data_IF_352180175307
#
_entry.id   IF_352180175307
#
_cell.length_a   1.000
_cell.length_b   1.000
_cell.length_c   1.000
_cell.angle_alpha   90.00
_cell.angle_beta   90.00
_cell.angle_gamma   90.00
#
_symmetry.space_group_name_H-M   'P 1'
#
loop_
_entity.id
_entity.type
_entity.pdbx_description
1 polymer ?
#
# COMPACT_ATOMS: atom_id res chain seq x y z
N UNK A 1 18.79 0.81 27.26
CA UNK A 1 19.04 1.36 25.76
C UNK A 1 18.30 0.41 24.43
N UNK A 2 18.84 -1.38 24.84
CA UNK A 2 18.00 -1.89 23.86
C UNK A 2 16.39 -2.22 23.96
N UNK A 3 15.60 -1.70 24.64
CA UNK A 3 14.79 -1.68 24.39
C UNK A 3 14.17 -0.82 23.08
N UNK A 4 14.72 0.53 23.12
CA UNK A 4 14.60 1.64 22.50
C UNK A 4 15.15 1.45 20.67
N UNK A 5 16.36 0.67 20.56
CA UNK A 5 17.13 0.02 19.58
C UNK A 5 15.66 -0.99 18.84
N UNK A 6 15.79 -1.88 19.80
CA UNK A 6 15.01 -2.49 19.06
C UNK A 6 13.10 -2.64 19.11
N UNK A 7 12.95 -1.21 19.14
CA UNK A 7 11.32 -1.02 19.14
C UNK A 7 11.91 -0.16 17.49
N UNK A 8 13.09 0.85 17.78
CA UNK A 8 13.13 1.34 16.37
C UNK A 8 13.28 0.16 15.38
N UNK A 9 13.77 -0.98 15.16
CA UNK A 9 14.50 -1.54 14.21
C UNK A 9 12.86 -2.24 13.74
N UNK A 10 12.01 -2.24 14.62
CA UNK A 10 10.53 -3.03 14.12
C UNK A 10 9.92 -2.00 13.63
N UNK A 11 9.88 -0.53 13.74
CA UNK A 11 9.23 0.28 13.14
C UNK A 11 9.71 0.70 11.90
N UNK A 12 11.60 0.23 11.85
CA UNK A 12 11.96 0.61 10.46
C UNK A 12 11.56 -0.58 9.28
N UNK A 13 11.51 -1.86 9.94
CA UNK A 13 10.79 -2.73 9.11
C UNK A 13 9.65 -2.85 8.49
N UNK A 14 8.70 -2.11 9.30
CA UNK A 14 6.96 -1.62 9.20
C UNK A 14 6.92 -0.61 7.70
N UNK A 15 8.45 -0.06 8.05
CA UNK A 15 8.16 0.95 7.42
C UNK A 15 8.77 0.10 5.68
N UNK A 16 9.57 -0.46 5.79
CA UNK A 16 10.12 -0.72 4.76
C UNK A 16 9.09 -1.52 4.05
N UNK A 17 8.27 -2.66 4.56
CA UNK A 17 7.03 -3.11 4.12
C UNK A 17 6.28 -2.40 3.68
N UNK A 18 6.18 -1.75 4.69
CA UNK A 18 4.69 -0.10 3.38
C UNK A 18 5.21 -0.02 2.18
N UNK A 19 6.44 0.47 2.20
CA UNK A 19 7.26 1.15 1.06
C UNK A 19 7.15 0.19 -0.07
N UNK A 20 7.68 -1.26 0.08
CA UNK A 20 8.23 -2.05 -0.54
C UNK A 20 5.96 -2.43 -1.17
N UNK A 21 5.76 -2.26 -0.37
CA UNK A 21 3.74 -2.85 -1.32
C UNK A 21 3.76 -1.34 -2.68
N UNK A 22 4.38 -0.88 -2.77
CA UNK A 22 4.28 0.34 -3.89
C UNK A 22 5.28 0.00 -4.79
N UNK A 23 6.32 -0.98 -4.57
CA UNK A 23 7.06 -0.99 -5.74
C UNK A 23 6.76 -1.90 -7.27
N UNK A 24 6.61 -2.66 -7.11
CA UNK A 24 5.84 -3.41 -8.73
C UNK A 24 4.99 -4.64 -7.71
N UNK A 25 4.19 -5.90 -8.68
CA UNK A 25 3.24 -6.47 -8.30
C UNK A 25 3.99 -7.14 -7.42
N UNK A 26 5.43 -7.88 -7.90
CA UNK A 26 6.07 -8.58 -7.31
C UNK A 26 7.02 -8.09 -6.16
N UNK A 27 6.81 -6.53 -5.59
CA UNK A 27 7.53 -5.98 -4.49
C UNK A 27 5.88 -6.34 -3.54
N UNK A 28 4.83 -6.02 -3.95
CA UNK A 28 4.00 -6.37 -3.16
C UNK A 28 3.70 -7.56 -2.78
N UNK A 29 3.72 -8.39 -3.39
CA UNK A 29 4.12 -10.48 -2.72
C UNK A 29 4.75 -10.70 -2.06
N UNK A 30 6.06 -10.01 -1.86
CA UNK A 30 7.26 -10.14 -1.14
C UNK A 30 6.93 -8.96 0.44
N UNK A 31 6.52 -8.09 -0.07
CA UNK A 31 5.79 -7.43 1.25
C UNK A 31 4.50 -7.81 2.10
N UNK A 32 3.84 -8.87 1.28
CA UNK A 32 3.07 -9.57 2.21
C UNK A 32 3.46 -10.28 2.59
N UNK A 33 4.39 -10.98 2.25
CA UNK A 33 5.24 -12.26 3.11
C UNK A 33 6.06 -11.73 4.45
N UNK A 34 6.62 -10.69 4.22
CA UNK A 34 7.10 -9.97 5.26
C UNK A 34 6.30 -9.42 5.78
N UNK A 35 5.17 -9.02 6.06
CA UNK A 35 4.12 -8.55 6.68
C UNK A 35 3.03 -9.32 7.58
N UNK A 36 3.01 -10.92 7.43
CA UNK A 36 3.43 -12.31 7.66
C UNK A 36 4.23 -12.38 9.21
N UNK A 37 5.31 -12.43 9.35
CA UNK A 37 6.01 -12.13 10.71
C UNK A 37 6.02 -11.36 11.16
N UNK A 38 5.97 -9.80 10.32
CA UNK A 38 6.16 -8.53 11.40
C UNK A 38 4.56 -7.73 10.93
N UNK A 39 3.45 -7.92 11.21
CA UNK A 39 1.96 -7.70 11.05
C UNK A 39 2.06 -6.16 12.43
N UNK A 40 1.59 -5.40 11.58
CA UNK A 40 1.54 -3.80 12.13
C UNK A 40 -0.25 -3.61 11.02
N UNK A 41 -0.22 -2.56 11.85
CA UNK A 41 -1.16 -1.63 11.04
C UNK A 41 -0.91 -0.59 9.99
N UNK A 42 0.11 -0.17 9.67
CA UNK A 42 0.66 0.50 9.07
C UNK A 42 1.23 -0.20 8.04
N UNK A 43 1.91 -1.05 7.85
CA UNK A 43 2.01 -1.61 6.66
C UNK A 43 0.56 -2.50 5.91
N UNK A 44 -0.38 -3.47 6.66
CA UNK A 44 -1.43 -3.37 6.57
C UNK A 44 -2.57 -2.35 5.71
N UNK A 45 -2.38 -0.97 5.94
CA UNK A 45 -3.16 0.28 5.71
C UNK A 45 -2.50 0.04 4.11
N UNK A 46 -1.47 0.43 4.09
CA UNK A 46 -0.58 -0.17 2.82
C UNK A 46 -0.35 -1.07 1.90
N UNK A 47 -0.46 -2.17 2.30
CA UNK A 47 -0.87 -3.30 1.50
C UNK A 47 -1.94 -3.49 1.05
N UNK A 48 -3.46 -3.36 1.77
CA UNK A 48 -4.76 -2.33 1.28
C UNK A 48 -4.51 -1.90 0.11
N UNK A 49 -4.17 -0.94 0.04
CA UNK A 49 -4.28 0.57 -0.54
C UNK A 49 -3.48 0.33 -2.12
N UNK A 50 -2.44 -0.43 -1.89
CA UNK A 50 -1.32 -0.66 -2.48
C UNK A 50 -2.24 -1.87 -3.83
N UNK A 51 -2.67 -2.64 -3.06
CA UNK A 51 -3.29 -3.74 -3.77
C UNK A 51 -4.62 -3.54 -4.18
N UNK A 52 -5.14 -2.44 -3.95
CA UNK A 52 -6.66 -1.85 -4.48
C UNK A 52 -6.70 -0.70 -5.48
N UNK A 53 -5.42 0.25 -5.48
CA UNK A 53 -5.00 0.33 -6.80
C UNK A 53 -4.56 -0.49 -7.98
N UNK A 54 -3.60 -1.99 -7.41
CA UNK A 54 -3.28 -2.32 -8.39
C UNK A 54 -4.41 -2.83 -9.56
N UNK A 55 -4.94 -3.24 -8.35
CA UNK A 55 -6.79 -4.38 -9.57
C UNK A 55 -7.54 -2.72 -9.42
N UNK A 56 -7.70 -1.79 -9.26
CA UNK A 56 -8.26 -0.68 -9.68
C UNK A 56 -7.82 -0.16 -11.10
N UNK A 57 -6.50 -0.03 -11.45
CA UNK A 57 -5.61 0.33 -12.65
C UNK A 57 -6.07 -0.68 -13.86
N UNK A 58 -5.50 -2.47 -12.98
CA UNK A 58 -5.55 -3.23 -13.94
C UNK A 58 -6.94 -3.11 -15.01
N UNK A 59 -7.98 -3.02 -13.91
CA UNK A 59 -9.32 -3.22 -14.48
C UNK A 59 -10.11 -1.79 -15.12
N UNK A 60 -9.24 -0.84 -15.52
CA UNK A 60 -9.66 0.30 -15.91
C UNK A 60 -8.75 -0.13 -17.44
N UNK A 61 -7.57 -0.38 -17.74
CA UNK A 61 -6.70 -0.62 -18.41
C UNK A 61 -7.80 -1.41 -19.40
N UNK A 62 -8.35 -2.17 -19.12
CA UNK A 62 -9.31 -3.01 -20.04
C UNK A 62 -10.42 -2.32 -20.98
N UNK A 63 -10.49 -1.19 -20.28
CA UNK A 63 -11.68 -0.15 -20.79
C UNK A 63 -10.98 0.71 -21.98
N UNK A 64 -11.24 0.67 -23.19
CA UNK A 64 -10.35 1.58 -24.09
C UNK A 64 -10.52 2.90 -23.78
N UNK A 65 -9.79 3.65 -24.15
CA UNK A 65 -10.06 5.56 -24.39
C UNK A 65 -10.08 6.19 -23.13
N UNK A 66 -11.19 5.66 -22.36
CA UNK A 66 -11.48 6.18 -21.32
C UNK A 66 -11.40 5.84 -19.83
N UNK A 67 -10.93 4.50 -20.39
CA UNK A 67 -10.23 3.55 -18.82
C UNK A 67 -8.72 4.16 -18.51
N UNK A 68 -7.93 4.48 -19.42
CA UNK A 68 -6.61 4.62 -19.74
C UNK A 68 -6.23 5.91 -19.51
N UNK A 69 -7.59 7.42 -19.92
CA UNK A 69 -7.28 8.38 -19.04
C UNK A 69 -7.72 8.50 -17.70
N UNK A 70 -8.53 7.29 -17.31
CA UNK A 70 -8.42 7.32 -15.59
C UNK A 70 -7.63 7.12 -15.37
N UNK A 71 -6.54 5.95 -15.91
CA UNK A 71 -5.87 5.65 -15.36
C UNK A 71 -4.33 6.84 -14.71
N UNK A 72 -4.58 8.07 -15.35
CA UNK A 72 -3.71 9.19 -14.97
C UNK A 72 -4.12 9.49 -13.42
N UNK A 73 -5.27 9.27 -13.35
CA UNK A 73 -5.63 9.72 -11.51
C UNK A 73 -5.29 8.59 -10.87
N UNK A 74 -5.09 7.10 -11.34
CA UNK A 74 -4.70 6.33 -10.51
C UNK A 74 -3.33 6.53 -10.28
N UNK A 75 -2.38 6.56 -11.48
CA UNK A 75 -0.87 6.71 -11.03
C UNK A 75 -0.85 8.25 -9.79
N UNK A 76 -1.46 9.39 -9.79
CA UNK A 76 -1.72 10.16 -8.53
C UNK A 76 -1.95 9.94 -7.63
N UNK A 77 -2.62 9.19 -7.10
CA UNK A 77 -2.84 8.21 -6.13
C UNK A 77 -2.29 6.95 -5.74
N UNK A 78 -1.47 6.99 -6.87
CA UNK A 78 -0.23 5.82 -6.39
C UNK A 78 0.60 6.30 -5.75
N UNK A 79 1.27 7.74 -6.55
CA UNK A 79 2.42 8.30 -5.85
C UNK A 79 1.56 8.96 -4.22
N UNK A 80 0.63 9.14 -4.04
CA UNK A 80 0.47 10.36 -3.25
C UNK A 80 0.54 8.80 -1.76
N UNK A 81 0.14 7.62 -2.40
CA UNK A 81 -0.09 6.18 -1.12
C UNK A 81 1.45 5.81 -1.00
N UNK A 82 2.16 6.15 -2.12
CA UNK A 82 4.48 6.09 -2.23
C UNK A 82 4.29 6.74 -1.03
N UNK A 83 4.22 8.39 -1.14
CA UNK A 83 4.47 9.18 -0.47
C UNK A 83 4.20 9.19 1.59
N UNK A 84 3.04 8.76 1.75
CA UNK A 84 3.11 8.63 2.84
C UNK A 84 3.20 7.51 3.42
N UNK A 85 3.67 6.27 2.71
CA UNK A 85 4.63 5.11 2.98
C UNK A 85 6.10 5.60 3.44
N UNK A 86 6.38 6.66 2.54
CA UNK A 86 7.76 7.17 2.85
C UNK A 86 7.85 7.80 3.97
N UNK A 87 6.92 8.50 4.50
CA UNK A 87 6.36 9.39 5.76
C UNK A 87 5.84 8.39 6.78
N UNK A 88 5.59 7.18 6.93
CA UNK A 88 5.20 6.11 7.95
C UNK A 88 3.58 6.65 8.26
N UNK A 89 3.04 7.55 7.46
CA UNK A 89 1.39 7.82 7.79
C UNK A 89 0.51 6.99 7.13
N UNK A 90 -1.01 7.06 7.66
CA UNK A 90 -1.85 6.13 7.34
C UNK A 90 -2.63 7.65 6.97
N UNK A 91 -2.20 7.74 5.45
CA UNK A 91 -3.13 8.65 5.19
C UNK A 91 -4.47 8.35 4.17
N UNK A 92 -5.56 8.28 4.36
CA UNK A 92 -6.48 7.65 3.22
C UNK A 92 -7.02 7.74 1.61
N UNK A 93 -6.50 7.16 0.88
CA UNK A 93 -7.06 8.03 -0.46
C UNK A 93 -7.95 8.28 -0.63
N UNK A 94 -8.15 9.65 -1.22
CA UNK A 94 -9.22 9.74 -1.54
C UNK A 94 -10.32 9.32 -1.95
N UNK A 95 -11.53 9.32 -1.92
CA UNK A 95 -12.66 8.49 -2.84
C UNK A 95 -12.33 7.52 -2.76
N UNK A 96 -10.94 6.47 -2.74
CA UNK A 96 -11.21 4.51 -2.95
C UNK A 96 -10.47 4.14 -1.23
N UNK A 97 -10.05 5.38 -0.64
CA UNK A 97 -9.34 4.54 0.44
C UNK A 97 -10.54 3.72 1.50
N UNK A 98 -11.27 4.08 1.49
CA UNK A 98 -12.12 3.46 2.36
C UNK A 98 -12.91 2.63 1.64
N UNK A 99 -12.57 2.53 0.56
CA UNK A 99 -13.39 0.98 -0.24
C UNK A 99 -12.19 0.18 -0.16
N UNK A 100 -11.12 0.35 -0.10
CA UNK A 100 -10.09 -0.77 -0.28
C UNK A 100 -9.87 -0.90 1.02
N UNK A 101 -10.06 -0.35 2.43
CA UNK A 101 -9.61 -0.94 3.27
C UNK A 101 -11.42 -1.81 4.09
N UNK A 102 -12.25 -1.41 3.16
CA UNK A 102 -13.23 -2.22 3.35
C UNK A 102 -13.66 -3.43 2.96
N UNK A 103 -13.10 -3.65 1.40
CA UNK A 103 -13.46 -5.20 0.50
C UNK A 103 -11.97 -5.72 0.58
N UNK A 104 -10.56 -5.43 1.04
CA UNK A 104 -9.59 -6.09 1.18
C UNK A 104 -9.38 -6.34 2.87
N UNK A 105 -10.08 -6.70 3.21
CA UNK A 105 -9.93 -6.59 4.54
C UNK A 105 -9.74 -8.23 5.48
N UNK A 106 -9.69 -9.18 4.32
CA UNK A 106 -8.89 -10.69 4.51
C UNK A 106 -7.30 -10.48 4.43
N UNK A 107 -6.75 -9.05 4.52
CA UNK A 107 -5.52 -8.73 4.98
C UNK A 107 -5.51 -8.24 6.32
N UNK A 108 -5.59 -9.24 7.06
CA UNK A 108 -5.69 -8.74 9.07
C UNK A 108 -4.64 -8.88 9.83
#
# INVERSE_FOLDING_TARGET
>A
MYFRAYSRLKYDVVKVVSVLSYMTILGWVVAFFIYGDHRSALAKFHLRDSLGLIITGALLALVPFVGWVLCLGIIVLWCTGFYHALTGQRTHLPVVGDFYQKHLDFIR
#
